data_IF_969825683433
#
_entry.id   IF_969825683433
#
_cell.length_a   1.000
_cell.length_b   1.000
_cell.length_c   1.000
_cell.angle_alpha   90.00
_cell.angle_beta   90.00
_cell.angle_gamma   90.00
#
_symmetry.space_group_name_H-M   'P 1'
#
loop_
_entity.id
_entity.type
_entity.pdbx_description
1 polymer ?
#
# COMPACT_ATOMS: atom_id res chain seq x y z
N UNK A 1 -9.05 -34.73 57.03
CA UNK A 1 -7.69 -34.45 57.89
C UNK A 1 -6.41 -34.18 56.42
N UNK A 2 -6.70 -33.30 56.28
CA UNK A 2 -5.18 -32.34 55.71
C UNK A 2 -5.09 -31.35 55.96
N UNK A 3 -4.90 -30.42 57.15
CA UNK A 3 -4.58 -29.39 57.10
C UNK A 3 -3.26 -28.58 56.89
N UNK A 4 -3.05 -27.27 56.64
CA UNK A 4 -2.39 -25.88 56.60
C UNK A 4 -0.88 -26.54 56.59
N UNK A 5 -0.80 -25.38 55.50
CA UNK A 5 1.00 -24.65 55.27
C UNK A 5 1.91 -25.05 56.31
N UNK A 6 3.16 -24.18 55.66
CA UNK A 6 3.87 -23.30 56.30
C UNK A 6 4.62 -22.57 55.39
N UNK A 7 4.25 -21.35 55.69
CA UNK A 7 5.32 -19.64 55.14
C UNK A 7 6.97 -19.82 55.46
N UNK A 8 7.59 -19.57 54.88
CA UNK A 8 9.14 -18.84 54.59
C UNK A 8 8.93 -17.54 54.01
N UNK A 9 8.42 -16.17 54.08
CA UNK A 9 9.26 -15.27 54.69
C UNK A 9 10.93 -15.04 53.43
N UNK A 10 10.32 -14.00 52.93
CA UNK A 10 11.77 -13.19 52.83
C UNK A 10 11.18 -11.62 52.29
N UNK A 11 11.18 -11.22 53.59
CA UNK A 11 12.21 -9.66 53.54
C UNK A 11 11.56 -8.70 52.82
N UNK A 12 10.80 -7.21 53.71
CA UNK A 12 10.72 -5.82 52.72
C UNK A 12 12.39 -5.38 52.40
N UNK A 13 11.97 -4.70 51.36
CA UNK A 13 12.58 -3.33 51.88
C UNK A 13 12.11 -2.32 50.73
N UNK A 14 11.15 -1.42 51.69
CA UNK A 14 10.57 -0.09 50.89
C UNK A 14 11.04 1.39 50.40
N UNK A 15 10.68 2.22 50.10
CA UNK A 15 10.85 3.04 49.66
C UNK A 15 10.92 3.62 48.30
N UNK A 16 10.10 4.42 47.31
CA UNK A 16 9.50 5.14 47.80
C UNK A 16 8.32 5.70 46.31
N UNK A 17 6.91 6.04 46.53
CA UNK A 17 5.78 6.82 45.91
C UNK A 17 6.45 7.89 45.60
N UNK A 18 6.20 8.33 44.49
CA UNK A 18 5.90 9.59 43.65
C UNK A 18 4.96 9.69 43.21
N UNK A 19 3.37 9.82 43.37
CA UNK A 19 2.39 10.45 42.64
C UNK A 19 2.73 11.86 42.25
N UNK A 20 3.15 11.38 40.60
CA UNK A 20 3.11 13.14 39.47
C UNK A 20 2.01 12.86 38.58
N UNK A 21 1.16 13.13 39.03
CA UNK A 21 -0.04 13.63 38.05
C UNK A 21 0.53 14.88 37.32
N UNK A 22 1.07 14.45 36.22
CA UNK A 22 1.52 15.95 35.59
C UNK A 22 0.03 15.23 34.15
N UNK A 23 -0.35 16.33 34.24
CA UNK A 23 -1.28 16.44 32.96
C UNK A 23 -0.75 16.64 31.69
N UNK A 24 -1.37 16.23 30.60
CA UNK A 24 -0.94 16.77 29.14
C UNK A 24 -0.63 15.51 28.25
N UNK A 25 -1.72 14.81 28.08
CA UNK A 25 -1.86 14.21 26.32
C UNK A 25 -1.81 15.30 25.54
N UNK A 26 -0.78 15.68 25.00
CA UNK A 26 -0.70 16.49 24.02
C UNK A 26 -1.25 15.39 22.91
N UNK A 27 -2.45 15.50 22.94
CA UNK A 27 -3.06 15.31 21.54
C UNK A 27 -2.56 16.25 20.27
N UNK A 28 -1.59 15.30 19.42
CA UNK A 28 -0.47 15.20 18.64
C UNK A 28 -2.36 16.15 17.63
N UNK A 29 -2.77 16.94 17.64
CA UNK A 29 -3.79 17.73 16.93
C UNK A 29 -2.89 18.49 15.58
N UNK A 30 -2.57 16.93 14.90
CA UNK A 30 -1.69 16.33 13.62
C UNK A 30 -2.48 16.99 12.54
N UNK A 31 -2.42 18.38 11.69
CA UNK A 31 -2.81 18.35 10.35
C UNK A 31 -2.15 17.33 9.48
N UNK A 32 -2.93 16.48 8.91
CA UNK A 32 -2.45 15.56 7.92
C UNK A 32 -0.67 15.54 7.21
N UNK A 33 0.11 14.83 7.46
CA UNK A 33 1.80 15.18 7.27
C UNK A 33 1.70 15.54 5.96
N UNK A 34 0.97 15.23 5.02
CA UNK A 34 1.01 15.46 3.35
C UNK A 34 -0.13 15.93 2.92
N UNK A 35 -0.13 16.93 1.82
CA UNK A 35 -1.47 17.13 0.70
C UNK A 35 -1.64 16.16 0.20
N UNK A 36 -3.28 15.72 0.10
CA UNK A 36 -3.99 14.53 -1.21
C UNK A 36 -3.35 14.71 -2.29
N UNK A 37 -2.64 14.34 -3.26
CA UNK A 37 -2.55 14.74 -4.57
C UNK A 37 -3.67 14.19 -5.85
N UNK A 38 -4.08 15.12 -6.41
CA UNK A 38 -5.12 14.48 -7.59
C UNK A 38 -4.58 13.37 -7.92
N UNK A 39 -5.80 12.43 -8.09
CA UNK A 39 -5.18 11.14 -8.56
C UNK A 39 -5.14 11.16 -10.33
N UNK A 40 -4.40 10.11 -11.07
CA UNK A 40 -4.39 10.35 -12.26
C UNK A 40 -5.70 10.09 -13.15
N UNK A 41 -5.48 10.47 -14.47
CA UNK A 41 -6.39 9.20 -15.51
C UNK A 41 -6.19 8.01 -15.30
N UNK A 42 -7.04 7.34 -15.55
CA UNK A 42 -7.46 5.76 -15.47
C UNK A 42 -8.64 5.45 -16.52
N UNK A 43 -8.09 4.23 -17.27
CA UNK A 43 -9.28 3.38 -18.24
C UNK A 43 -9.33 2.29 -17.90
N UNK A 44 -10.00 1.31 -17.36
CA UNK A 44 -9.84 -0.30 -17.25
C UNK A 44 -9.37 -1.01 -18.43
N UNK A 45 -9.47 -2.24 -18.91
CA UNK A 45 -9.49 -3.07 -19.76
C UNK A 45 -10.31 -3.03 -20.81
N UNK A 46 -11.53 -2.75 -20.34
CA UNK A 46 -12.95 -2.77 -21.19
C UNK A 46 -13.09 -1.02 -22.03
N UNK A 47 -12.21 -0.16 -21.61
CA UNK A 47 -12.88 1.23 -22.41
C UNK A 47 -13.01 1.96 -21.23
N UNK A 48 -13.63 1.76 -19.88
CA UNK A 48 -14.46 2.10 -18.96
C UNK A 48 -13.80 3.04 -18.08
N UNK A 49 -14.16 4.13 -17.96
CA UNK A 49 -13.32 5.33 -16.93
C UNK A 49 -13.41 5.14 -15.36
N UNK A 50 -12.48 4.90 -14.94
CA UNK A 50 -12.27 4.69 -13.55
C UNK A 50 -12.06 5.42 -12.42
N UNK A 51 -13.07 5.77 -11.37
CA UNK A 51 -13.12 6.97 -10.49
C UNK A 51 -12.55 6.87 -9.42
N UNK A 52 -11.90 7.82 -8.68
CA UNK A 52 -11.04 8.10 -7.57
C UNK A 52 -11.92 8.35 -6.21
N UNK A 53 -12.04 7.75 -4.96
CA UNK A 53 -13.03 7.89 -4.11
C UNK A 53 -12.20 8.01 -2.95
N UNK A 54 -12.18 8.78 -2.46
CA UNK A 54 -11.22 9.17 -0.53
C UNK A 54 -12.37 8.51 0.10
N UNK A 55 -11.73 7.54 1.21
CA UNK A 55 -12.86 7.02 2.05
C UNK A 55 -11.93 7.04 3.30
N UNK A 56 -13.03 7.80 4.32
CA UNK A 56 -12.67 7.49 5.82
C UNK A 56 -12.96 5.66 6.30
N UNK A 57 -11.84 4.86 5.87
CA UNK A 57 -12.09 3.16 6.35
C UNK A 57 -10.72 2.86 6.71
N UNK A 58 -9.87 2.73 6.18
CA UNK A 58 -8.22 2.57 6.95
C UNK A 58 -7.73 2.33 7.95
N UNK A 59 -6.82 1.33 8.47
CA UNK A 59 -6.10 1.53 9.22
C UNK A 59 -5.45 2.62 10.03
N UNK A 60 -5.85 3.65 10.77
CA UNK A 60 -4.92 4.85 10.96
C UNK A 60 -4.09 4.78 10.89
N UNK A 61 -3.56 5.87 9.43
CA UNK A 61 -1.77 5.85 9.85
C UNK A 61 -1.28 5.01 8.77
N UNK A 62 -2.03 4.29 8.05
CA UNK A 62 -1.24 3.36 6.55
C UNK A 62 -2.63 4.12 5.61
N UNK A 63 -2.08 4.38 4.04
CA UNK A 63 -2.15 5.31 3.36
C UNK A 63 -2.49 3.59 2.43
N UNK A 64 -3.82 3.11 2.34
CA UNK A 64 -3.71 2.12 1.31
C UNK A 64 -4.83 2.71 -0.07
N UNK A 65 -4.41 1.85 -1.11
CA UNK A 65 -5.40 1.75 -2.24
C UNK A 65 -6.54 0.39 -2.07
N UNK A 66 -7.69 0.32 -2.90
CA UNK A 66 -8.43 -0.61 -3.12
C UNK A 66 -9.01 -0.24 -4.75
N UNK A 67 -8.11 -1.51 -5.68
CA UNK A 67 -9.43 -0.89 -6.49
C UNK A 67 -10.47 -2.34 -6.55
N UNK A 68 -11.63 -1.81 -6.88
CA UNK A 68 -13.00 -2.79 -7.23
C UNK A 68 -14.18 -1.82 -8.27
N UNK A 69 -15.13 -2.96 -8.37
CA UNK A 69 -16.29 -2.40 -8.77
C UNK A 69 -17.11 -1.94 -7.69
N UNK A 70 -17.99 -0.74 -7.77
CA UNK A 70 -18.71 -0.11 -6.96
C UNK A 70 -20.08 -0.74 -7.14
N UNK A 71 -21.69 -0.56 -5.91
CA UNK A 71 -22.84 -1.44 -5.67
C UNK A 71 -23.47 -1.06 -6.90
N UNK A 72 -23.19 -0.72 -8.33
CA UNK A 72 -23.72 -0.46 -9.50
C UNK A 72 -22.92 -1.33 -10.69
N UNK A 73 -21.55 -1.31 -10.37
CA UNK A 73 -20.73 -1.73 -11.13
C UNK A 73 -19.76 -1.35 -11.71
N UNK A 74 -19.68 -0.12 -11.35
CA UNK A 74 -18.76 0.47 -12.14
C UNK A 74 -17.12 1.03 -11.61
N UNK A 75 -16.12 0.94 -12.33
CA UNK A 75 -14.71 0.64 -11.83
C UNK A 75 -14.46 1.77 -10.91
N UNK A 76 -13.75 1.46 -10.00
CA UNK A 76 -13.15 2.80 -8.81
C UNK A 76 -12.08 1.79 -8.22
N UNK A 77 -11.71 3.44 -7.49
CA UNK A 77 -10.31 2.65 -7.10
C UNK A 77 -10.51 3.85 -5.34
N UNK A 78 -10.41 3.04 -3.82
CA UNK A 78 -11.03 3.38 -3.45
C UNK A 78 -9.82 4.33 -2.22
N UNK A 79 -9.16 5.12 -2.20
CA UNK A 79 -8.08 5.94 -1.59
C UNK A 79 -8.55 5.94 0.21
N UNK A 80 -7.66 5.26 0.87
CA UNK A 80 -7.45 5.39 2.71
C UNK A 80 -6.41 6.27 3.09
N UNK A 81 -6.52 7.14 3.93
CA UNK A 81 -5.47 8.07 4.59
C UNK A 81 -4.23 8.35 3.40
N UNK A 82 -4.69 8.89 2.65
CA UNK A 82 -3.48 9.00 1.88
C UNK A 82 -3.04 10.14 1.92
N UNK A 83 -3.04 11.31 2.50
CA UNK A 83 -2.70 12.47 3.76
C UNK A 83 -1.56 11.69 4.55
N UNK A 84 -1.76 10.43 4.70
CA UNK A 84 -0.57 9.87 5.84
C UNK A 84 0.84 9.55 5.48
N UNK A 85 0.46 9.48 3.95
CA UNK A 85 1.83 9.18 2.78
C UNK A 85 2.53 10.41 2.15
N UNK A 86 3.73 10.55 1.58
CA UNK A 86 4.42 11.63 0.85
C UNK A 86 3.72 11.05 -0.69
N UNK A 87 3.72 12.53 -1.22
CA UNK A 87 3.18 12.49 -2.24
C UNK A 87 3.51 12.04 -3.71
N UNK A 88 4.91 11.22 -3.84
CA UNK A 88 5.04 10.06 -4.47
C UNK A 88 4.72 8.91 -4.67
N UNK A 89 4.44 8.57 -3.18
CA UNK A 89 4.05 6.99 -2.97
C UNK A 89 2.39 7.13 -2.93
N UNK A 90 1.67 8.38 -2.77
CA UNK A 90 0.30 8.40 -2.85
C UNK A 90 -0.05 8.08 -5.12
N UNK A 91 1.09 8.62 -5.50
CA UNK A 91 0.55 8.51 -6.84
C UNK A 91 1.40 7.07 -7.18
N UNK A 92 1.71 6.40 -6.92
CA UNK A 92 2.54 5.09 -6.19
C UNK A 92 1.54 4.15 -6.34
N UNK A 93 0.69 4.33 -5.21
CA UNK A 93 -0.78 3.23 -5.01
C UNK A 93 -2.16 3.85 -6.21
N UNK A 94 -2.42 5.15 -6.33
CA UNK A 94 -2.86 5.29 -7.29
C UNK A 94 -2.55 4.91 -8.78
N UNK A 95 -1.51 4.73 -9.14
CA UNK A 95 -0.91 4.11 -10.50
C UNK A 95 -1.55 2.14 -10.12
N UNK A 96 -1.01 2.23 -8.89
CA UNK A 96 -1.31 0.47 -8.65
C UNK A 96 -2.21 -0.07 -8.57
N UNK A 97 -3.53 0.84 -8.19
CA UNK A 97 -4.66 0.49 -8.02
C UNK A 97 -5.55 0.67 -9.85
N UNK A 98 -5.22 1.85 -10.13
CA UNK A 98 -5.16 1.65 -11.63
C UNK A 98 -5.01 0.68 -12.78
N UNK A 99 -3.52 -0.15 -12.29
CA UNK A 99 -3.22 -0.83 -13.07
C UNK A 99 -3.93 -2.38 -12.97
N UNK A 100 -4.54 -2.44 -11.99
CA UNK A 100 -5.17 -3.71 -11.65
C UNK A 100 -6.89 -3.65 -12.43
N UNK A 101 -7.05 -2.52 -12.81
CA UNK A 101 -8.07 -2.37 -13.62
C UNK A 101 -7.73 -2.20 -14.78
N UNK A 102 -6.35 -1.75 -15.23
CA UNK A 102 -5.65 -1.75 -16.48
C UNK A 102 -5.70 -3.36 -17.12
N UNK A 103 -5.12 -4.22 -16.60
CA UNK A 103 -4.87 -5.46 -16.60
C UNK A 103 -6.36 -6.71 -16.48
N UNK A 104 -7.47 -6.46 -16.25
CA UNK A 104 -8.37 -6.83 -15.62
C UNK A 104 -8.27 -7.90 -14.36
N UNK A 105 -7.26 -7.61 -13.78
CA UNK A 105 -7.71 -8.11 -12.27
C UNK A 105 -8.68 -8.11 -11.68
N UNK A 106 -9.71 -7.10 -11.24
CA UNK A 106 -10.98 -7.02 -10.62
C UNK A 106 -12.06 -7.26 -11.47
N UNK A 107 -11.78 -7.58 -12.64
CA UNK A 107 -12.97 -8.35 -13.68
C UNK A 107 -13.00 -9.84 -13.25
N UNK A 108 -11.55 -10.42 -12.62
CA UNK A 108 -11.67 -12.01 -12.74
C UNK A 108 -12.14 -12.69 -11.33
N UNK A 109 -12.09 -13.84 -11.25
CA UNK A 109 -12.01 -14.50 -9.98
C UNK A 109 -11.11 -13.79 -8.56
N UNK A 110 -10.92 -13.60 -8.07
CA UNK A 110 -9.66 -12.86 -6.95
C UNK A 110 -8.88 -14.51 -6.67
N UNK A 111 -7.75 -14.31 -7.12
CA UNK A 111 -6.91 -15.59 -6.58
C UNK A 111 -6.82 -15.27 -4.88
N UNK A 112 -6.50 -16.23 -4.50
CA UNK A 112 -6.54 -16.81 -2.83
C UNK A 112 -5.42 -16.05 -2.75
N UNK A 113 -5.37 -15.30 -1.44
CA UNK A 113 -4.47 -14.13 -0.44
C UNK A 113 -3.72 -14.56 -0.21
N UNK A 114 -2.34 -13.99 -0.41
CA UNK A 114 -0.83 -14.11 -0.45
C UNK A 114 -0.53 -15.39 -1.37
N UNK A 115 -1.43 -15.95 -2.38
CA UNK A 115 -1.24 -17.03 -3.43
C UNK A 115 -0.30 -16.66 -4.15
N UNK A 116 0.69 -17.57 -5.54
CA UNK A 116 1.11 -17.24 -6.26
C UNK A 116 0.31 -16.50 -7.72
N UNK A 117 -0.58 -16.43 -7.51
CA UNK A 117 -1.53 -16.01 -8.71
C UNK A 117 -1.33 -14.71 -8.17
N UNK A 118 -1.94 -14.38 -7.33
CA UNK A 118 -2.34 -13.47 -6.26
C UNK A 118 -1.17 -12.09 -6.23
N UNK A 119 0.41 -12.76 -5.95
CA UNK A 119 1.58 -11.97 -5.45
C UNK A 119 2.02 -11.57 -7.30
N UNK A 120 1.68 -12.39 -8.35
CA UNK A 120 1.77 -12.30 -9.60
C UNK A 120 1.05 -11.17 -10.11
N UNK A 121 0.02 -10.96 -9.57
CA UNK A 121 -0.62 -9.66 -10.17
C UNK A 121 -0.51 -8.34 -9.49
N UNK A 122 -0.41 -8.77 -7.81
CA UNK A 122 0.58 -7.39 -7.12
C UNK A 122 1.55 -7.09 -7.60
N UNK A 123 2.67 -8.12 -8.39
CA UNK A 123 3.72 -7.34 -8.49
C UNK A 123 3.62 -6.80 -10.15
N UNK A 124 3.05 -7.37 -11.33
CA UNK A 124 2.46 -6.54 -12.20
C UNK A 124 1.89 -5.48 -11.73
N UNK A 125 0.94 -5.26 -10.85
CA UNK A 125 0.61 -4.15 -10.56
C UNK A 125 1.56 -2.85 -10.13
N UNK A 126 2.29 -3.15 -9.37
CA UNK A 126 3.75 -2.32 -8.81
C UNK A 126 4.48 -1.85 -10.30
N UNK A 127 4.56 -2.94 -10.97
CA UNK A 127 5.92 -3.01 -12.35
C UNK A 127 5.00 -1.88 -13.19
N UNK A 128 3.48 -2.02 -13.73
CA UNK A 128 2.91 -0.52 -14.28
C UNK A 128 3.34 0.50 -13.52
N UNK A 129 2.92 0.44 -12.32
CA UNK A 129 2.60 1.68 -11.32
C UNK A 129 4.64 2.19 -11.35
N UNK A 130 5.29 2.06 -11.61
CA UNK A 130 6.04 2.45 -11.80
C UNK A 130 7.24 2.69 -12.70
N UNK A 131 6.41 2.27 -14.12
CA UNK A 131 6.86 2.71 -15.40
C UNK A 131 5.32 3.81 -15.40
N UNK A 132 4.35 3.50 -14.81
CA UNK A 132 3.63 5.57 -15.38
C UNK A 132 3.91 6.00 -14.88
N UNK A 133 4.67 6.01 -13.54
CA UNK A 133 5.59 7.33 -13.14
C UNK A 133 6.77 8.13 -13.74
N UNK A 134 7.25 6.72 -14.29
CA UNK A 134 8.41 7.15 -15.20
C UNK A 134 7.77 7.85 -16.38
N UNK A 135 7.13 7.36 -17.23
CA UNK A 135 6.94 7.30 -18.37
C UNK A 135 6.02 8.64 -18.94
N UNK A 136 4.85 8.93 -17.41
CA UNK A 136 3.87 10.19 -17.88
C UNK A 136 4.25 11.16 -17.08
N UNK A 137 4.68 10.62 -15.39
CA UNK A 137 4.84 11.53 -14.77
C UNK A 137 6.42 12.22 -14.45
N UNK A 138 7.26 11.92 -15.77
CA UNK A 138 8.68 12.06 -16.11
C UNK A 138 10.10 11.28 -14.72
N UNK A 139 9.34 11.12 -13.76
CA UNK A 139 10.23 10.40 -12.87
C UNK A 139 11.12 9.50 -13.29
N UNK A 140 12.62 10.78 -13.15
CA UNK A 140 13.99 10.13 -13.04
C UNK A 140 14.58 9.55 -11.82
N UNK A 141 15.98 8.86 -11.51
CA UNK A 141 16.23 7.88 -10.51
C UNK A 141 16.17 8.50 -8.82
N UNK A 142 15.67 9.81 -8.69
CA UNK A 142 15.39 10.49 -7.66
C UNK A 142 13.96 10.39 -6.77
N UNK A 143 13.19 10.45 -8.09
CA UNK A 143 11.55 9.93 -8.03
C UNK A 143 11.35 8.70 -7.47
N UNK A 144 12.22 7.56 -8.67
CA UNK A 144 11.94 5.96 -7.97
C UNK A 144 12.49 5.85 -6.72
N UNK A 145 13.66 6.80 -6.41
CA UNK A 145 14.04 6.46 -4.57
C UNK A 145 13.28 7.12 -4.04
N UNK A 146 12.73 8.11 -3.83
CA UNK A 146 11.29 8.51 -3.06
C UNK A 146 10.36 7.55 -2.94
N UNK A 147 9.99 6.46 -3.99
CA UNK A 147 8.81 5.87 -4.00
C UNK A 147 9.19 4.46 -3.26
N UNK A 148 10.36 3.88 -2.62
CA UNK A 148 11.11 3.20 -2.64
C UNK A 148 11.38 3.22 -1.62
N UNK A 149 11.42 4.46 -1.30
CA UNK A 149 11.91 4.78 0.43
C UNK A 149 10.56 4.46 1.32
N UNK A 150 9.54 5.44 0.39
CA UNK A 150 8.16 4.99 1.17
C UNK A 150 7.55 3.90 1.10
N UNK A 151 7.50 3.12 0.44
CA UNK A 151 7.53 1.64 0.16
C UNK A 151 7.63 0.76 0.80
N UNK A 152 9.37 0.56 1.56
CA UNK A 152 9.72 0.54 2.61
C UNK A 152 9.43 0.60 3.88
N UNK A 153 9.57 2.05 3.80
CA UNK A 153 9.00 2.42 5.92
C UNK A 153 7.63 1.79 5.81
N UNK A 154 6.31 2.08 5.13
CA UNK A 154 5.11 1.19 5.12
C UNK A 154 5.46 -0.27 5.43
N UNK A 155 6.12 -0.92 4.46
CA UNK A 155 6.10 -2.71 4.23
C UNK A 155 6.81 -3.01 5.73
N UNK A 156 7.62 -2.22 6.14
CA UNK A 156 8.65 -2.65 7.60
C UNK A 156 7.85 -2.39 8.97
N UNK A 157 7.03 -1.35 8.78
CA UNK A 157 5.89 -0.66 9.57
C UNK A 157 4.66 -1.62 10.30
N UNK A 158 4.57 -2.29 9.03
CA UNK A 158 3.31 -3.26 9.03
C UNK A 158 3.67 -4.91 9.59
N UNK A 159 5.17 -4.75 9.62
CA UNK A 159 5.79 -5.62 9.54
C UNK A 159 6.12 -6.91 8.73
N UNK A 160 6.30 -6.48 7.67
CA UNK A 160 6.67 -7.34 6.66
C UNK A 160 7.83 -7.97 6.69
N UNK A 161 8.77 -9.27 6.52
CA UNK A 161 9.88 -8.98 6.62
C UNK A 161 10.92 -9.04 5.72
N UNK A 162 12.09 -8.24 6.08
CA UNK A 162 13.00 -7.96 4.81
C UNK A 162 12.62 -8.25 3.52
N UNK A 163 13.05 -9.75 3.55
CA UNK A 163 13.23 -10.66 2.47
C UNK A 163 11.98 -10.28 1.24
N UNK A 164 10.65 -9.87 1.65
CA UNK A 164 9.51 -9.46 1.43
C UNK A 164 9.60 -8.12 0.59
N UNK A 165 10.16 -7.27 1.51
CA UNK A 165 10.64 -6.04 1.20
C UNK A 165 11.38 -5.92 -0.16
N UNK A 166 12.70 -6.63 0.17
CA UNK A 166 13.56 -6.62 -0.34
C UNK A 166 13.37 -6.81 -2.27
N UNK A 167 12.57 -7.96 -2.04
CA UNK A 167 12.04 -8.69 -3.17
C UNK A 167 11.28 -7.78 -4.18
N UNK A 168 10.20 -7.07 -3.38
CA UNK A 168 9.24 -5.97 -3.76
C UNK A 168 10.17 -4.60 -4.16
N UNK A 169 10.89 -4.39 -3.99
CA UNK A 169 11.82 -3.17 -4.44
C UNK A 169 12.53 -3.46 -5.28
N UNK A 170 13.47 -4.55 -5.56
CA UNK A 170 13.89 -5.26 -7.03
C UNK A 170 13.02 -5.57 -7.99
N UNK A 171 11.60 -5.64 -7.54
CA UNK A 171 10.31 -5.76 -8.85
C UNK A 171 10.79 -4.90 -9.31
N UNK A 172 10.14 -3.61 -8.64
CA UNK A 172 9.89 -1.98 -9.13
C UNK A 172 11.28 -1.13 -9.72
N UNK A 173 12.30 -1.57 -9.31
CA UNK A 173 14.01 -1.20 -10.02
C UNK A 173 13.67 -1.72 -11.19
N UNK A 174 13.92 -3.04 -11.19
CA UNK A 174 13.69 -3.81 -12.17
C UNK A 174 12.71 -3.24 -13.25
N UNK A 175 11.74 -3.29 -13.37
CA UNK A 175 11.02 -2.63 -13.75
C UNK A 175 10.87 -0.94 -14.38
N UNK A 176 11.16 0.10 -13.72
CA UNK A 176 11.90 0.75 -13.66
C UNK A 176 12.91 1.48 -14.53
N UNK A 177 13.67 0.53 -14.58
CA UNK A 177 15.02 -0.17 -15.76
C UNK A 177 14.96 -0.23 -16.84
N UNK A 178 13.83 -1.09 -17.00
CA UNK A 178 12.97 -1.56 -18.35
C UNK A 178 13.09 -0.89 -19.38
N UNK A 179 13.18 -1.30 -20.88
CA UNK A 179 13.03 -0.77 -21.87
C UNK A 179 11.31 -1.14 -22.13
N UNK A 180 10.81 -0.64 -22.87
CA UNK A 180 9.07 0.09 -23.56
C UNK A 180 8.43 0.83 -22.26
N UNK A 181 6.87 1.47 -23.20
CA UNK A 181 6.43 2.13 -22.36
C UNK A 181 5.43 1.06 -21.13
N UNK A 182 4.76 1.79 -20.33
CA UNK A 182 3.47 1.32 -19.55
C UNK A 182 2.67 0.55 -20.13
N UNK A 183 2.60 1.28 -21.59
CA UNK A 183 0.83 0.94 -22.01
C UNK A 183 1.32 -0.49 -23.06
N UNK A 184 2.89 -0.79 -23.76
CA UNK A 184 3.62 -1.98 -24.42
C UNK A 184 3.20 -2.86 -23.19
N UNK A 185 3.66 -2.82 -22.47
CA UNK A 185 3.75 -3.71 -20.94
C UNK A 185 2.59 -4.16 -20.29
N UNK A 186 0.97 -3.40 -20.26
CA UNK A 186 -0.07 -3.74 -20.65
C UNK A 186 -0.69 -4.46 -21.35
N UNK A 187 -0.76 -4.13 -22.73
CA UNK A 187 -1.16 -4.78 -23.58
C UNK A 187 0.14 -6.48 -23.56
N UNK A 188 0.96 -6.54 -23.22
CA UNK A 188 2.00 -8.07 -23.46
C UNK A 188 0.87 -8.59 -22.08
N UNK A 189 0.39 -7.94 -21.06
CA UNK A 189 0.02 -8.93 -19.78
C UNK A 189 -1.24 -9.21 -19.90
N UNK A 190 -2.16 -8.56 -20.86
CA UNK A 190 -3.74 -8.61 -21.10
C UNK A 190 -3.58 -9.87 -22.79
N UNK A 191 -2.36 -9.68 -23.39
CA UNK A 191 -3.00 -10.79 -24.56
C UNK A 191 -2.18 -11.91 -23.66
N UNK A 192 -1.54 -12.15 -23.00
CA UNK A 192 -1.03 -13.31 -22.41
C UNK A 192 -2.28 -13.96 -21.39
N UNK A 193 -3.07 -13.14 -21.04
CA UNK A 193 -4.37 -13.48 -19.93
C UNK A 193 -5.55 -13.77 -20.59
N UNK A 194 -5.56 -13.39 -22.00
CA UNK A 194 -6.47 -13.71 -23.09
C UNK A 194 -7.11 -12.58 -23.11
N UNK A 195 -6.84 -11.57 -22.61
CA UNK A 195 -7.59 -10.36 -23.24
C UNK A 195 -7.15 -8.97 -24.09
N UNK A 196 -5.71 -9.65 -25.03
CA UNK A 196 -5.84 -8.97 -26.18
C UNK A 196 -6.75 -8.92 -26.85
N UNK A 197 -6.76 -7.86 -28.11
CA UNK A 197 -7.78 -7.66 -28.73
C UNK A 197 -7.46 -8.61 -30.40
#
# INVERSE_FOLDING_TARGET
>A
MREILPAMIAVLALCGEAWAQGAGEAAASGQPPYEVVAPPACVNDKGEPVRFEDRDGGRADLAAGMAARDGDGEPVVYRSNYSATPPDFQRFIDFHECAHHQTGDVDRPHPPRNGPEHLMNESISDCVAILRLRDEEGYGRAGFERVAAAMRADMERIGFPEISVSSRIANIETCFARDGSAEDFIEVVRERRGEGK
#
